data_IF_279615283398
#
_entry.id   IF_279615283398
#
_cell.length_a   1.000
_cell.length_b   1.000
_cell.length_c   1.000
_cell.angle_alpha   90.00
_cell.angle_beta   90.00
_cell.angle_gamma   90.00
#
_symmetry.space_group_name_H-M   'P 1'
#
loop_
_entity.id
_entity.type
_entity.pdbx_description
1 polymer ?
#
# COMPACT_ATOMS: atom_id res chain seq x y z
N UNK A 1 37.87 25.26 6.17
CA UNK A 1 36.29 25.23 5.43
C UNK A 1 34.84 25.56 6.14
N UNK A 2 34.93 26.07 7.03
CA UNK A 2 32.86 26.15 7.60
C UNK A 2 33.30 27.99 7.51
N UNK A 3 34.18 29.25 7.65
CA UNK A 3 33.76 30.33 7.75
C UNK A 3 33.42 30.70 6.24
N UNK A 4 33.08 30.30 5.06
CA UNK A 4 32.26 30.98 3.88
C UNK A 4 30.74 30.21 3.62
N UNK A 5 29.90 29.05 4.03
CA UNK A 5 28.51 29.33 4.13
C UNK A 5 27.97 30.69 4.60
N UNK A 6 27.36 31.37 3.56
CA UNK A 6 26.62 32.92 3.93
C UNK A 6 25.65 32.04 4.88
N UNK A 7 25.57 32.84 5.52
CA UNK A 7 24.67 33.34 6.88
C UNK A 7 23.31 32.66 6.18
N UNK A 8 22.79 33.04 5.28
CA UNK A 8 21.70 32.75 4.42
C UNK A 8 21.02 31.39 4.25
N UNK A 9 22.01 30.41 4.02
CA UNK A 9 21.69 29.48 3.63
C UNK A 9 21.59 28.30 4.66
N UNK A 10 22.25 29.17 6.07
CA UNK A 10 21.73 28.38 7.43
C UNK A 10 21.00 28.28 8.02
N UNK A 11 19.31 29.07 7.75
CA UNK A 11 18.06 29.60 7.69
C UNK A 11 17.60 28.21 8.20
N UNK A 12 17.12 27.49 6.85
CA UNK A 12 16.60 26.39 6.77
C UNK A 12 17.21 25.42 7.25
N UNK A 13 18.52 25.28 7.62
CA UNK A 13 18.89 23.98 8.65
C UNK A 13 18.76 24.49 10.22
N UNK A 14 18.64 25.58 10.81
CA UNK A 14 17.66 26.42 12.31
C UNK A 14 16.41 26.14 12.29
N UNK A 15 15.80 26.25 11.33
CA UNK A 15 14.52 25.65 11.09
C UNK A 15 14.02 24.37 10.90
N UNK A 16 14.75 23.84 10.77
CA UNK A 16 14.23 22.05 10.66
C UNK A 16 14.63 21.31 12.31
N UNK A 17 15.19 22.23 13.14
CA UNK A 17 15.22 22.13 14.52
C UNK A 17 14.01 22.52 15.46
N UNK A 18 13.40 23.71 14.60
CA UNK A 18 12.05 24.26 15.37
C UNK A 18 11.04 23.26 15.93
N UNK A 19 10.60 22.85 17.27
CA UNK A 19 9.75 22.07 17.93
C UNK A 19 8.36 21.80 17.41
N UNK A 20 7.90 22.84 16.39
CA UNK A 20 6.81 22.16 15.63
C UNK A 20 7.18 21.67 14.49
N UNK A 21 8.24 21.75 14.00
CA UNK A 21 8.69 20.62 12.58
C UNK A 21 9.16 19.57 13.27
N UNK A 22 10.15 19.28 14.45
CA UNK A 22 10.33 18.02 15.06
C UNK A 22 9.03 17.22 15.21
N UNK A 23 8.41 17.83 15.94
CA UNK A 23 6.58 17.39 16.19
C UNK A 23 5.65 17.07 15.00
N UNK A 24 6.26 17.28 13.63
CA UNK A 24 5.40 17.08 12.51
C UNK A 24 6.52 15.82 12.10
N UNK A 25 7.33 15.76 11.91
CA UNK A 25 8.10 14.50 11.42
C UNK A 25 8.18 13.41 12.67
N UNK A 26 7.55 13.41 13.76
CA UNK A 26 7.34 12.58 14.69
C UNK A 26 6.07 12.31 14.56
N UNK A 27 4.90 12.80 14.19
CA UNK A 27 3.41 12.51 13.73
C UNK A 27 3.76 12.03 12.55
N UNK A 28 4.67 12.27 11.37
CA UNK A 28 5.02 11.18 10.04
C UNK A 28 5.23 9.92 10.44
N UNK A 29 6.30 9.84 11.47
CA UNK A 29 7.15 8.28 11.50
C UNK A 29 5.68 7.57 12.61
N UNK A 30 5.22 7.79 13.84
CA UNK A 30 4.31 7.42 14.21
C UNK A 30 3.39 6.72 12.94
N UNK A 31 2.72 8.18 12.57
CA UNK A 31 1.50 7.71 11.72
C UNK A 31 1.45 6.98 10.57
N UNK A 32 2.91 6.53 10.34
CA UNK A 32 3.36 5.61 9.17
C UNK A 32 3.83 4.03 9.77
N UNK A 33 4.56 4.35 10.84
CA UNK A 33 4.64 3.10 11.48
C UNK A 33 3.94 2.51 12.29
N UNK A 34 3.19 2.70 12.84
CA UNK A 34 2.12 2.58 14.03
C UNK A 34 0.62 2.67 13.69
N UNK A 35 0.28 4.15 13.35
CA UNK A 35 -1.42 4.24 13.09
C UNK A 35 -1.47 3.70 12.27
N UNK A 36 -0.78 4.00 11.03
CA UNK A 36 -1.76 2.99 9.44
C UNK A 36 -1.41 1.63 9.93
N UNK A 37 -0.80 0.76 10.51
CA UNK A 37 -0.81 -0.56 10.55
C UNK A 37 -2.15 -1.18 11.63
N UNK A 38 -1.93 -0.36 12.80
CA UNK A 38 -3.02 -0.99 13.69
C UNK A 38 -4.43 -0.05 13.49
N UNK A 39 -4.77 0.84 12.74
CA UNK A 39 -5.71 1.89 12.41
C UNK A 39 -5.54 2.58 11.35
N UNK A 40 -6.08 1.18 10.12
CA UNK A 40 -5.75 1.87 8.76
C UNK A 40 -7.36 2.86 8.31
N UNK A 41 -6.77 4.01 8.16
CA UNK A 41 -8.40 4.80 7.93
C UNK A 41 -7.73 5.85 7.23
N UNK A 42 -8.85 6.71 6.29
CA UNK A 42 -8.49 7.53 5.49
C UNK A 42 -8.07 9.14 6.33
N UNK A 43 -8.26 8.78 7.09
CA UNK A 43 -7.66 9.81 8.15
C UNK A 43 -6.03 9.63 8.62
N UNK A 44 -5.74 9.02 8.70
CA UNK A 44 -4.16 8.31 8.93
C UNK A 44 -3.64 8.69 7.61
N UNK A 45 -4.23 8.45 6.38
CA UNK A 45 -3.62 8.74 5.09
C UNK A 45 -3.35 10.48 4.93
N UNK A 46 -4.52 11.02 5.36
CA UNK A 46 -4.19 12.12 5.51
C UNK A 46 -3.38 12.80 6.21
N UNK A 47 -3.34 12.44 7.59
CA UNK A 47 -2.27 13.06 8.47
C UNK A 47 -0.69 13.30 8.39
N UNK A 48 -0.43 11.92 7.10
CA UNK A 48 0.92 12.34 7.02
C UNK A 48 1.52 13.04 6.23
N UNK A 49 0.06 13.28 4.99
CA UNK A 49 0.53 14.26 4.04
C UNK A 49 0.15 15.95 4.55
N UNK A 50 -0.38 15.99 6.19
CA UNK A 50 -0.66 17.02 6.68
C UNK A 50 1.00 17.67 7.32
N UNK A 51 1.26 16.28 7.87
CA UNK A 51 2.77 16.32 8.95
C UNK A 51 3.95 16.85 7.22
N UNK A 52 3.64 16.00 6.18
CA UNK A 52 4.66 15.75 5.28
C UNK A 52 4.83 17.14 4.62
N UNK A 53 3.59 18.02 3.95
CA UNK A 53 3.59 19.12 3.17
C UNK A 53 4.65 20.07 4.43
N UNK A 54 4.03 20.13 5.97
CA UNK A 54 4.45 21.17 7.01
C UNK A 54 6.06 20.96 7.16
N UNK A 55 6.57 19.59 6.64
CA UNK A 55 8.33 19.98 7.38
C UNK A 55 9.38 19.82 5.57
N UNK A 56 8.94 19.31 4.54
CA UNK A 56 9.34 18.46 3.46
C UNK A 56 9.89 19.77 2.53
N UNK A 57 9.17 20.76 2.14
CA UNK A 57 9.69 21.91 1.61
C UNK A 57 10.98 22.58 2.40
N UNK A 58 10.71 22.99 3.45
CA UNK A 58 11.75 23.19 4.67
C UNK A 58 13.25 22.09 4.40
N UNK A 59 12.80 21.22 4.45
CA UNK A 59 14.11 19.76 4.14
C UNK A 59 14.73 20.25 2.61
N UNK A 60 14.01 20.39 1.94
CA UNK A 60 14.16 20.56 0.26
C UNK A 60 15.16 21.57 0.21
N UNK A 61 14.46 22.97 0.69
CA UNK A 61 15.66 24.44 1.11
C UNK A 61 16.42 24.09 1.48
N UNK A 62 16.50 23.40 2.40
CA UNK A 62 17.57 23.04 3.57
C UNK A 62 19.10 21.98 2.37
N UNK A 63 18.43 21.28 2.21
CA UNK A 63 19.48 20.01 1.05
C UNK A 63 19.76 21.06 -0.11
N UNK A 64 18.66 21.79 -1.02
CA UNK A 64 18.89 22.80 -1.68
C UNK A 64 20.01 23.56 -1.19
N UNK A 65 20.04 24.26 -0.35
CA UNK A 65 21.15 25.60 -0.09
C UNK A 65 22.48 24.84 0.31
N UNK A 66 22.44 23.45 0.52
CA UNK A 66 23.53 22.63 1.02
C UNK A 66 24.56 22.44 -0.29
N UNK A 67 24.13 22.43 -1.46
CA UNK A 67 24.17 22.03 -2.95
C UNK A 67 24.29 22.99 -3.93
N UNK A 68 23.67 24.71 -3.80
CA UNK A 68 23.68 25.72 -4.67
C UNK A 68 23.59 26.69 -3.67
N UNK A 69 25.29 27.08 -3.04
CA UNK A 69 25.68 27.79 -1.94
C UNK A 69 25.70 29.38 -2.81
N UNK A 70 25.23 29.48 -3.96
CA UNK A 70 26.02 30.61 -5.15
C UNK A 70 24.81 31.22 -5.28
N UNK A 71 23.26 31.02 -4.90
CA UNK A 71 21.82 31.43 -5.03
C UNK A 71 21.39 31.92 -3.46
N UNK A 72 20.49 32.97 -3.74
CA UNK A 72 20.09 33.21 -2.75
C UNK A 72 19.14 32.66 -1.76
N UNK A 73 18.96 32.33 -0.81
CA UNK A 73 18.76 31.12 0.16
C UNK A 73 17.09 31.29 0.15
N UNK A 74 16.51 32.22 0.32
CA UNK A 74 14.73 32.95 -0.03
C UNK A 74 14.47 32.29 -1.20
N UNK A 75 15.00 32.46 -2.30
CA UNK A 75 14.64 32.27 -4.08
C UNK A 75 14.89 30.51 -3.55
N UNK A 76 15.56 29.75 -3.33
CA UNK A 76 15.98 28.66 -2.85
C UNK A 76 14.34 28.05 -2.17
N UNK A 77 14.57 28.33 -0.89
CA UNK A 77 13.04 28.33 -0.41
C UNK A 77 11.46 28.19 -1.09
N UNK A 78 11.89 29.79 -1.80
CA UNK A 78 10.48 29.90 -2.67
C UNK A 78 10.63 28.77 -3.56
N UNK A 79 11.61 28.51 -4.40
CA UNK A 79 11.36 27.50 -5.27
C UNK A 79 10.97 26.31 -5.02
N UNK A 80 11.13 25.77 -3.57
CA UNK A 80 11.43 24.62 -2.70
C UNK A 80 9.68 23.90 -2.61
N UNK A 81 9.03 25.50 -2.19
CA UNK A 81 8.06 25.26 -1.80
C UNK A 81 6.73 25.37 -3.11
N UNK A 82 7.03 25.92 -3.85
CA UNK A 82 6.74 26.08 -5.27
C UNK A 82 6.44 24.52 -5.67
N UNK A 83 7.71 24.06 -5.88
CA UNK A 83 7.92 23.32 -6.30
C UNK A 83 7.45 21.81 -5.68
N UNK A 84 7.29 21.59 -4.54
CA UNK A 84 6.56 20.75 -3.58
C UNK A 84 4.60 20.76 -3.67
N UNK A 85 4.53 22.16 -3.74
CA UNK A 85 3.30 22.57 -3.63
C UNK A 85 2.30 21.67 -5.39
N UNK A 86 3.27 22.16 -6.63
CA UNK A 86 2.91 21.50 -8.07
C UNK A 86 3.39 20.15 -7.54
N UNK A 87 3.97 19.74 -7.17
CA UNK A 87 4.56 18.31 -7.59
C UNK A 87 3.39 17.72 -6.68
N UNK A 88 3.01 17.61 -5.39
CA UNK A 88 2.14 17.31 -4.40
C UNK A 88 0.71 16.91 -5.28
N UNK A 89 0.14 18.17 -5.76
CA UNK A 89 -1.12 18.15 -6.30
C UNK A 89 -0.99 17.48 -7.79
N UNK A 90 0.26 17.36 -8.80
CA UNK A 90 -0.15 16.42 -9.64
C UNK A 90 0.16 14.95 -9.42
N UNK A 91 0.91 14.17 -8.18
CA UNK A 91 0.69 13.35 -7.71
C UNK A 91 -0.48 12.72 -7.27
N UNK A 92 -1.10 13.86 -6.68
CA UNK A 92 -2.63 13.05 -5.79
C UNK A 92 -3.88 13.44 -7.23
N UNK A 93 -3.63 13.65 -8.13
CA UNK A 93 -4.32 14.30 -8.64
C UNK A 93 -4.31 13.41 -10.64
N UNK A 94 -3.39 13.25 -10.65
CA UNK A 94 -3.38 12.65 -12.23
C UNK A 94 -2.44 11.35 -12.23
N UNK A 95 -2.95 9.84 -12.52
CA UNK A 95 -2.17 9.10 -12.73
C UNK A 95 -0.92 8.87 -13.25
N UNK A 96 -0.52 9.74 -14.65
CA UNK A 96 1.16 9.20 -14.57
C UNK A 96 1.93 10.15 -13.95
N UNK A 97 1.45 11.06 -13.23
CA UNK A 97 2.51 11.71 -12.21
C UNK A 97 3.15 10.99 -10.34
N UNK A 98 1.70 10.10 -10.71
CA UNK A 98 1.15 8.95 -9.23
C UNK A 98 2.70 7.95 -9.79
N UNK A 99 2.37 7.39 -11.02
CA UNK A 99 3.12 6.18 -11.70
C UNK A 99 4.29 6.63 -11.62
N UNK A 100 4.78 7.81 -12.09
CA UNK A 100 6.27 8.28 -12.44
C UNK A 100 7.21 8.03 -10.85
N UNK A 101 6.40 8.16 -9.93
CA UNK A 101 6.83 8.94 -8.83
C UNK A 101 7.14 7.50 -7.90
N UNK A 102 5.78 6.80 -8.33
CA UNK A 102 6.23 5.59 -7.57
C UNK A 102 7.18 4.38 -8.24
N UNK A 103 7.35 4.46 -9.47
CA UNK A 103 8.60 3.73 -10.59
C UNK A 103 9.78 4.71 -10.23
N UNK A 104 10.18 5.57 -9.78
CA UNK A 104 11.12 6.17 -9.36
C UNK A 104 11.67 5.61 -8.00
N UNK A 105 10.85 5.92 -7.04
CA UNK A 105 10.93 6.02 -5.56
C UNK A 105 11.07 5.16 -4.77
N UNK A 106 10.17 3.55 -5.57
CA UNK A 106 9.61 2.81 -5.02
C UNK A 106 9.03 2.57 -3.63
N UNK A 107 7.83 3.90 -3.92
CA UNK A 107 6.67 3.92 -2.62
C UNK A 107 5.36 3.91 -3.62
N UNK A 108 4.60 3.92 -2.40
CA UNK A 108 3.01 3.83 -2.98
C UNK A 108 2.69 4.93 -2.67
N UNK A 109 1.73 5.75 -3.08
CA UNK A 109 0.78 6.81 -3.03
C UNK A 109 -0.56 6.50 -3.77
N UNK A 110 -1.39 6.79 -2.97
CA UNK A 110 -2.86 6.90 -3.08
C UNK A 110 -3.57 7.97 -3.55
N UNK A 111 -3.61 7.76 -4.87
CA UNK A 111 -4.74 8.92 -5.48
C UNK A 111 -5.94 9.51 -5.01
N UNK A 112 -5.96 10.55 -4.23
CA UNK A 112 -7.12 11.26 -3.79
C UNK A 112 -7.03 12.90 -3.89
N UNK A 113 -7.75 13.39 -4.59
CA UNK A 113 -8.01 14.54 -4.86
C UNK A 113 -8.29 15.31 -3.44
N UNK A 114 -8.75 15.11 -2.36
CA UNK A 114 -9.31 15.27 -1.31
C UNK A 114 -8.07 15.83 -0.11
N UNK A 115 -6.50 15.05 -0.74
CA UNK A 115 -5.45 15.29 -0.04
C UNK A 115 -5.19 16.90 -0.28
N UNK A 116 -5.42 17.29 -1.36
CA UNK A 116 -4.76 18.86 -1.77
C UNK A 116 -5.01 20.02 -0.40
N UNK A 117 -6.80 19.40 0.38
CA UNK A 117 -6.45 20.28 1.90
C UNK A 117 -5.07 20.45 2.92
N UNK A 118 -4.19 19.43 2.77
CA UNK A 118 -2.95 19.74 2.98
C UNK A 118 -2.10 20.40 2.18
N UNK A 119 -2.66 20.92 1.24
CA UNK A 119 -1.73 22.21 0.71
C UNK A 119 -1.87 23.63 2.00
N UNK A 120 -2.54 23.56 2.36
CA UNK A 120 -2.76 24.84 3.84
C UNK A 120 -1.31 24.90 4.45
N UNK A 121 -0.90 23.27 4.96
CA UNK A 121 0.25 23.64 5.69
C UNK A 121 1.55 24.27 4.94
N UNK A 122 1.37 24.37 3.50
CA UNK A 122 2.72 25.18 2.86
C UNK A 122 2.75 26.88 3.24
N UNK A 123 1.72 27.24 3.51
CA UNK A 123 1.91 28.81 3.74
C UNK A 123 2.31 28.85 5.41
N UNK A 124 1.88 28.21 6.06
CA UNK A 124 1.81 28.21 7.54
C UNK A 124 3.85 27.81 7.91
N UNK A 125 4.10 26.53 7.11
CA UNK A 125 5.46 26.43 7.36
C UNK A 125 6.47 27.36 6.79
N UNK A 126 5.54 28.50 5.81
CA UNK A 126 6.58 29.48 5.04
C UNK A 126 6.74 30.46 6.07
N UNK A 127 5.47 30.63 6.98
CA UNK A 127 5.11 31.92 8.15
C UNK A 127 6.55 31.13 9.22
N UNK A 128 6.28 29.80 9.42
CA UNK A 128 7.01 29.86 10.57
C UNK A 128 8.84 30.04 10.53
N UNK A 129 9.03 29.94 8.85
CA UNK A 129 10.43 30.04 8.62
C UNK A 129 11.40 31.80 8.40
N UNK A 130 9.54 32.59 8.06
CA UNK A 130 9.95 33.59 8.12
C UNK A 130 10.42 34.17 9.64
N UNK A 131 9.33 33.79 10.46
CA UNK A 131 9.50 33.97 11.55
C UNK A 131 10.61 33.79 12.78
N UNK A 132 11.49 32.11 12.32
CA UNK A 132 12.43 32.14 12.53
C UNK A 132 13.49 32.77 11.99
N UNK A 133 13.82 32.58 10.57
CA UNK A 133 14.69 33.61 9.92
C UNK A 133 14.47 35.25 10.76
N UNK A 134 13.64 35.55 11.06
CA UNK A 134 13.86 37.15 11.79
C UNK A 134 13.96 36.78 13.31
N UNK A 135 13.85 35.95 13.70
CA UNK A 135 14.31 35.83 15.06
C UNK A 135 15.59 35.25 15.69
N UNK A 136 16.14 34.22 14.61
CA UNK A 136 17.28 33.56 14.69
C UNK A 136 18.76 34.51 14.66
N UNK A 137 19.25 34.99 15.83
CA UNK A 137 21.14 35.59 15.94
C UNK A 137 21.63 34.17 16.03
N UNK A 138 21.41 32.84 16.37
CA UNK A 138 22.11 31.68 16.64
C UNK A 138 22.61 30.87 15.46
N UNK A 139 24.12 30.88 15.54
CA UNK A 139 24.20 29.95 14.84
C UNK A 139 24.10 28.69 14.51
N UNK A 140 24.40 27.80 13.18
CA UNK A 140 24.03 26.33 13.24
C UNK A 140 24.86 25.36 14.35
N UNK A 141 23.74 24.44 15.17
CA UNK A 141 24.21 23.86 15.89
C UNK A 141 24.76 21.89 14.99
N UNK A 142 25.18 21.61 15.44
CA UNK A 142 25.54 19.83 15.32
C UNK A 142 24.10 19.20 15.15
N UNK A 143 23.25 19.77 15.93
CA UNK A 143 21.82 18.91 15.75
C UNK A 143 21.25 19.07 14.86
N UNK A 144 21.26 20.52 14.20
CA UNK A 144 20.79 20.75 13.09
C UNK A 144 20.97 19.61 11.48
N UNK A 145 22.37 19.42 11.83
CA UNK A 145 22.77 18.38 10.26
C UNK A 145 21.78 16.70 11.31
N UNK A 146 21.66 16.72 11.82
CA UNK A 146 21.55 15.06 12.78
C UNK A 146 19.85 15.34 12.37
N UNK A 147 19.31 16.00 12.93
CA UNK A 147 17.84 16.94 12.40
C UNK A 147 17.50 16.28 10.72
N UNK A 148 18.55 16.94 10.06
CA UNK A 148 18.38 16.84 8.33
C UNK A 148 18.49 15.55 7.84
N UNK A 149 19.24 14.88 8.90
CA UNK A 149 19.76 13.20 8.86
C UNK A 149 18.23 12.34 9.13
N UNK A 150 17.81 12.49 9.96
CA UNK A 150 16.51 11.85 10.78
C UNK A 150 15.55 12.43 9.67
N UNK A 151 15.00 13.64 9.03
CA UNK A 151 14.04 14.00 8.35
C UNK A 151 14.32 13.39 7.12
N UNK A 152 15.31 13.46 6.74
CA UNK A 152 15.66 12.91 5.53
C UNK A 152 15.15 11.25 5.11
N UNK A 153 15.82 10.63 6.33
CA UNK A 153 15.43 9.48 6.60
C UNK A 153 13.82 8.64 6.70
N UNK A 154 12.90 9.86 7.31
CA UNK A 154 12.20 10.18 7.84
C UNK A 154 11.21 9.93 6.25
N UNK A 155 11.42 10.64 5.38
CA UNK A 155 10.33 10.95 4.00
C UNK A 155 10.91 9.66 2.92
N UNK A 156 12.27 8.78 3.23
CA UNK A 156 12.54 7.86 2.48
C UNK A 156 11.57 6.71 3.41
N UNK A 157 11.18 6.85 4.76
CA UNK A 157 10.93 5.61 4.93
C UNK A 157 9.16 5.39 5.30
N UNK A 158 8.44 6.28 4.92
CA UNK A 158 7.11 6.44 4.70
C UNK A 158 7.02 5.44 3.39
N UNK A 159 6.97 4.35 3.73
CA UNK A 159 6.60 3.52 2.50
C UNK A 159 5.07 2.47 3.20
N UNK A 160 4.04 2.47 2.77
CA UNK A 160 2.92 1.55 3.21
C UNK A 160 3.66 0.26 3.52
N UNK A 161 2.81 -0.01 4.36
CA UNK A 161 3.32 -1.69 4.88
C UNK A 161 2.99 -2.49 3.65
N UNK A 162 3.66 -3.85 3.97
CA UNK A 162 3.93 -4.61 2.85
C UNK A 162 2.58 -5.58 3.41
N UNK A 163 1.71 -5.54 2.27
CA UNK A 163 0.56 -6.09 2.40
C UNK A 163 0.56 -7.25 1.60
N UNK A 164 0.82 -8.43 2.52
CA UNK A 164 0.75 -9.91 2.11
C UNK A 164 -0.71 -10.26 1.04
N UNK A 165 0.11 -10.59 0.17
CA UNK A 165 -0.74 -11.14 -0.64
C UNK A 165 -1.34 -12.94 -1.21
N UNK A 166 -2.34 -13.32 -1.13
CA UNK A 166 -2.46 -14.84 -1.60
C UNK A 166 -2.79 -14.80 -3.44
N UNK A 167 -1.68 -15.18 -3.72
CA UNK A 167 -1.21 -15.60 -5.35
C UNK A 167 -1.90 -16.83 -5.77
N UNK A 168 -1.62 -18.06 -5.07
CA UNK A 168 -1.84 -19.29 -5.89
C UNK A 168 -2.35 -20.31 -4.59
N UNK A 169 -3.42 -20.77 -5.02
CA UNK A 169 -3.86 -22.04 -4.11
C UNK A 169 -3.39 -23.34 -5.08
N UNK A 170 -3.09 -23.89 -3.89
CA UNK A 170 -2.58 -25.68 -4.37
C UNK A 170 -3.16 -26.75 -3.59
N UNK A 171 -3.68 -27.77 -4.15
CA UNK A 171 -4.44 -28.63 -3.55
C UNK A 171 -3.83 -30.19 -3.65
N UNK A 172 -2.93 -30.32 -2.22
CA UNK A 172 -2.17 -31.55 -2.32
C UNK A 172 -2.68 -32.96 -0.96
N UNK A 173 -2.95 -33.35 -1.22
CA UNK A 173 -3.40 -34.95 -0.53
C UNK A 173 -4.25 -34.49 0.32
N UNK A 174 -5.62 -34.02 0.08
CA UNK A 174 -6.63 -33.42 0.83
C UNK A 174 -6.20 -32.38 1.54
N UNK A 175 -5.63 -31.58 1.79
CA UNK A 175 -4.52 -30.36 2.24
C UNK A 175 -4.58 -29.28 1.20
N UNK A 176 -5.49 -27.99 1.46
CA UNK A 176 -5.16 -26.84 0.87
C UNK A 176 -4.23 -26.00 0.96
N UNK A 177 -3.15 -25.45 -0.06
CA UNK A 177 -2.19 -24.55 0.39
C UNK A 177 -2.20 -23.07 -0.08
N UNK A 178 -2.47 -22.27 0.54
CA UNK A 178 -2.12 -20.89 -0.04
C UNK A 178 -0.63 -20.21 -0.17
N UNK A 179 -0.42 -20.12 -1.22
CA UNK A 179 0.81 -19.17 -0.99
C UNK A 179 0.99 -17.76 -0.67
N UNK A 180 1.45 -17.21 0.03
CA UNK A 180 1.76 -15.90 0.07
C UNK A 180 2.68 -15.14 -0.21
N UNK A 181 2.50 -13.88 -1.30
CA UNK A 181 4.11 -13.20 -1.21
C UNK A 181 4.00 -11.78 -0.88
N UNK A 182 5.04 -11.51 -0.76
CA UNK A 182 5.20 -10.02 -0.79
C UNK A 182 5.83 -9.00 -1.53
N UNK A 183 4.82 -8.21 -1.99
CA UNK A 183 5.12 -7.68 -3.03
C UNK A 183 6.00 -6.91 -3.47
N UNK A 184 6.85 -6.33 -2.65
CA UNK A 184 8.20 -5.85 -2.76
C UNK A 184 9.41 -6.91 -2.52
N UNK A 185 9.96 -7.46 -3.65
CA UNK A 185 11.22 -7.46 -4.58
C UNK A 185 12.54 -7.49 -2.72
N UNK A 186 11.43 -8.01 -1.62
CA UNK A 186 12.90 -8.48 -0.81
C UNK A 186 12.93 -9.76 -0.94
N UNK A 187 13.95 -10.46 -0.78
CA UNK A 187 14.60 -11.50 -0.63
C UNK A 187 14.05 -12.83 0.24
N UNK A 188 13.06 -12.03 0.90
CA UNK A 188 12.20 -13.12 1.87
C UNK A 188 10.97 -14.17 1.18
N UNK A 189 11.24 -15.15 0.79
CA UNK A 189 10.43 -15.96 -0.36
C UNK A 189 8.66 -16.53 0.45
N UNK A 190 8.19 -16.66 -0.59
CA UNK A 190 6.76 -17.14 -0.21
C UNK A 190 6.77 -17.48 1.16
N UNK A 191 5.44 -17.34 1.94
CA UNK A 191 5.37 -18.44 2.63
C UNK A 191 4.39 -18.60 2.66
N UNK A 192 3.64 -19.94 3.83
CA UNK A 192 2.26 -20.64 3.28
C UNK A 192 1.23 -20.50 4.27
N UNK A 193 0.37 -20.96 4.40
CA UNK A 193 -0.86 -21.33 5.00
C UNK A 193 -1.18 -22.72 4.26
N UNK A 194 -2.12 -23.50 5.39
CA UNK A 194 -2.50 -24.42 4.88
C UNK A 194 -4.06 -24.45 5.86
N UNK A 195 -4.76 -25.54 5.06
CA UNK A 195 -5.89 -25.77 5.20
C UNK A 195 -6.24 -27.22 5.02
N UNK A 196 -7.19 -27.94 6.42
CA UNK A 196 -7.57 -29.33 6.16
C UNK A 196 -9.22 -29.02 5.97
N UNK A 197 -9.69 -27.96 6.23
CA UNK A 197 -11.04 -28.36 6.16
C UNK A 197 -12.02 -27.32 4.87
N UNK A 198 -11.38 -27.57 3.77
CA UNK A 198 -11.76 -27.04 2.55
C UNK A 198 -11.61 -25.54 2.60
N UNK A 199 -10.58 -24.63 3.16
CA UNK A 199 -10.17 -23.37 2.99
C UNK A 199 -10.91 -22.40 4.30
N UNK A 200 -11.46 -23.01 5.32
CA UNK A 200 -12.65 -23.07 6.26
C UNK A 200 -11.79 -22.23 7.41
N UNK A 201 -10.93 -22.63 7.50
CA UNK A 201 -9.87 -22.30 9.02
C UNK A 201 -8.16 -22.59 8.12
N UNK A 202 -7.72 -21.68 8.26
CA UNK A 202 -5.95 -21.84 8.01
C UNK A 202 -5.03 -21.66 9.17
N UNK A 203 -3.78 -22.28 8.82
CA UNK A 203 -2.88 -22.27 9.63
C UNK A 203 -1.36 -21.73 9.31
N UNK A 204 -0.80 -21.40 9.56
CA UNK A 204 0.67 -20.85 9.15
C UNK A 204 1.59 -22.18 8.99
N UNK A 205 2.08 -22.48 7.90
CA UNK A 205 3.12 -23.80 7.65
C UNK A 205 4.11 -23.69 8.24
N UNK A 206 4.24 -24.65 9.45
CA UNK A 206 5.55 -25.14 10.24
C UNK A 206 6.48 -25.89 10.27
N UNK A 207 5.78 -26.83 8.44
CA UNK A 207 6.48 -27.80 8.43
C UNK A 207 7.33 -27.39 7.07
N UNK A 208 8.23 -29.00 6.42
CA UNK A 208 8.73 -28.49 5.18
C UNK A 208 7.58 -28.94 3.85
N UNK A 209 7.44 -28.05 2.99
CA UNK A 209 6.97 -27.90 1.55
C UNK A 209 6.83 -29.29 1.02
N UNK A 210 5.63 -29.77 0.76
CA UNK A 210 5.64 -30.61 -0.23
C UNK A 210 6.33 -30.36 -1.59
N UNK A 211 7.58 -31.65 -2.49
CA UNK A 211 8.38 -31.20 -3.55
C UNK A 211 6.67 -30.41 -4.59
N UNK A 212 5.19 -31.36 -4.90
CA UNK A 212 4.52 -31.29 -5.55
C UNK A 212 4.03 -30.16 -5.53
N UNK A 213 3.68 -29.36 -4.48
CA UNK A 213 3.28 -28.05 -3.80
C UNK A 213 4.58 -27.04 -4.10
N UNK A 214 5.78 -27.17 -3.75
CA UNK A 214 6.92 -26.49 -4.17
C UNK A 214 6.95 -26.02 -5.62
N UNK A 215 6.70 -27.05 -6.51
CA UNK A 215 7.21 -26.85 -7.84
C UNK A 215 5.71 -26.23 -8.58
N UNK A 216 4.75 -25.44 -7.71
CA UNK A 216 4.10 -24.75 -8.80
C UNK A 216 4.23 -23.30 -7.84
N UNK A 217 5.18 -23.10 -7.12
CA UNK A 217 5.04 -21.80 -6.52
C UNK A 217 5.60 -20.53 -7.25
N UNK A 218 4.94 -19.50 -7.44
CA UNK A 218 4.88 -18.45 -8.19
C UNK A 218 4.86 -18.87 -10.01
N UNK A 219 3.85 -19.97 -10.33
CA UNK A 219 3.27 -20.05 -10.95
C UNK A 219 1.83 -19.26 -11.56
N UNK A 220 1.81 -17.72 -11.94
CA UNK A 220 0.54 -17.28 -12.08
C UNK A 220 -0.21 -17.91 -13.53
N UNK A 221 -1.49 -18.14 -13.33
CA UNK A 221 -2.05 -18.13 -14.57
C UNK A 221 -2.80 -16.77 -15.11
N UNK A 222 -3.01 -16.91 -16.19
CA UNK A 222 -3.79 -15.22 -16.72
C UNK A 222 -5.09 -15.42 -16.59
N UNK A 223 -5.88 -14.33 -16.33
CA UNK A 223 -7.29 -14.24 -16.42
C UNK A 223 -8.00 -14.61 -17.24
N UNK A 224 -9.17 -14.68 -17.72
CA UNK A 224 -9.74 -15.82 -16.66
C UNK A 224 -9.79 -17.14 -16.49
N UNK A 225 -9.45 -17.35 -15.35
CA UNK A 225 -9.58 -18.94 -14.65
C UNK A 225 -10.73 -19.66 -14.79
N UNK A 226 -10.70 -20.72 -15.30
CA UNK A 226 -11.61 -21.61 -15.51
C UNK A 226 -11.37 -22.71 -15.02
N UNK A 227 -12.42 -23.24 -14.30
CA UNK A 227 -12.05 -24.68 -13.22
C UNK A 227 -13.31 -24.95 -13.48
N UNK A 228 -13.15 -26.50 -14.30
CA UNK A 228 -14.41 -27.76 -13.99
C UNK A 228 -14.42 -28.72 -12.43
N UNK A 229 -14.89 -29.30 -12.47
CA UNK A 229 -15.15 -30.17 -11.16
C UNK A 229 -15.14 -31.62 -11.81
N UNK A 230 -13.96 -31.96 -10.97
CA UNK A 230 -13.26 -33.52 -11.79
C UNK A 230 -14.83 -34.42 -11.33
N UNK A 231 -15.53 -34.47 -10.40
CA UNK A 231 -16.35 -35.58 -10.31
C UNK A 231 -17.98 -34.96 -11.10
N UNK A 232 -18.04 -33.58 -11.39
CA UNK A 232 -18.76 -33.00 -12.19
C UNK A 232 -18.67 -31.83 -13.42
N UNK A 233 -18.07 -32.18 -14.70
CA UNK A 233 -17.14 -31.79 -15.66
C UNK A 233 -18.64 -31.19 -16.41
N UNK A 234 -20.08 -31.44 -15.79
CA UNK A 234 -20.64 -30.14 -16.51
C UNK A 234 -20.83 -28.77 -15.72
N UNK A 235 -20.27 -28.98 -14.28
CA UNK A 235 -19.98 -27.81 -13.27
C UNK A 235 -19.00 -27.13 -13.25
N UNK A 236 -18.70 -25.80 -13.88
CA UNK A 236 -17.45 -24.81 -14.25
C UNK A 236 -17.60 -24.26 -13.13
N UNK A 237 -16.92 -23.12 -12.97
CA UNK A 237 -16.52 -21.80 -12.53
C UNK A 237 -15.62 -21.35 -13.30
N UNK A 238 -15.47 -19.73 -13.26
CA UNK A 238 -15.13 -18.53 -14.14
C UNK A 238 -14.69 -17.53 -13.46
N UNK A 239 -13.49 -16.75 -13.12
CA UNK A 239 -13.43 -15.50 -12.62
C UNK A 239 -13.16 -14.97 -13.74
N UNK A 240 -13.83 -13.61 -13.14
CA UNK A 240 -13.32 -12.37 -13.93
C UNK A 240 -12.94 -11.30 -13.21
N UNK A 241 -12.63 -9.86 -13.40
CA UNK A 241 -11.94 -9.00 -12.57
C UNK A 241 -12.99 -8.57 -11.30
N UNK A 242 -14.50 -9.04 -11.30
CA UNK A 242 -15.54 -8.25 -10.71
C UNK A 242 -16.82 -9.27 -10.56
N UNK A 243 -16.37 -10.12 -10.88
CA UNK A 243 -17.76 -11.61 -11.39
C UNK A 243 -17.19 -12.82 -11.15
N UNK A 244 -17.47 -13.66 -10.46
CA UNK A 244 -17.57 -15.36 -10.71
C UNK A 244 -19.10 -15.61 -11.47
N UNK A 245 -18.45 -16.33 -12.40
CA UNK A 245 -19.48 -17.17 -13.04
C UNK A 245 -19.27 -18.45 -13.12
N UNK A 246 -20.39 -19.36 -12.81
CA UNK A 246 -21.21 -20.71 -12.93
C UNK A 246 -21.32 -21.14 -14.07
N UNK A 247 -20.99 -22.66 -14.86
CA UNK A 247 -21.83 -22.56 -15.78
C UNK A 247 -22.45 -24.66 -15.20
N UNK A 248 -23.80 -24.99 -15.55
CA UNK A 248 -23.72 -26.47 -15.49
C UNK A 248 -23.60 -27.30 -16.46
N UNK A 249 -23.47 -26.73 -17.66
CA UNK A 249 -23.72 -27.89 -18.77
C UNK A 249 -21.74 -27.43 -19.23
N UNK A 250 -20.83 -27.54 -19.05
CA UNK A 250 -19.38 -27.45 -19.11
C UNK A 250 -19.21 -25.94 -19.91
N UNK A 251 -19.64 -25.09 -19.12
CA UNK A 251 -18.84 -24.08 -19.87
C UNK A 251 -19.69 -23.51 -21.34
N UNK A 252 -20.70 -24.11 -21.51
CA UNK A 252 -21.22 -23.76 -22.68
C UNK A 252 -22.09 -22.64 -22.19
N UNK A 253 -22.89 -22.24 -21.15
CA UNK A 253 -23.63 -21.07 -20.68
C UNK A 253 -22.87 -21.00 -19.53
N UNK A 254 -23.30 -19.70 -19.18
CA UNK A 254 -22.12 -18.89 -17.79
C UNK A 254 -23.70 -18.25 -17.49
N UNK A 255 -23.32 -18.14 -16.12
CA UNK A 255 -24.67 -17.38 -15.28
C UNK A 255 -24.05 -16.86 -13.66
N UNK A 256 -24.08 -15.51 -13.06
CA UNK A 256 -23.46 -15.02 -12.21
C UNK A 256 -23.55 -15.76 -11.22
N UNK A 257 -22.39 -16.61 -10.33
CA UNK A 257 -22.58 -17.26 -9.26
C UNK A 257 -22.29 -16.19 -7.83
N UNK A 258 -21.48 -14.95 -8.19
CA UNK A 258 -20.51 -13.81 -7.43
C UNK A 258 -20.43 -12.35 -8.33
N UNK A 259 -21.12 -11.66 -7.73
CA UNK A 259 -20.65 -10.15 -7.74
C UNK A 259 -20.49 -9.31 -6.56
N UNK A 260 -19.03 -9.16 -7.36
CA UNK A 260 -17.65 -8.40 -5.84
C UNK A 260 -18.99 -7.16 -6.04
N UNK A 261 -18.50 -6.21 -4.54
CA UNK A 261 -19.19 -5.00 -4.11
C UNK A 261 -18.76 -4.06 -5.36
N UNK A 262 -19.62 -3.38 -5.31
CA UNK A 262 -20.03 -1.95 -6.31
C UNK A 262 -18.65 -0.69 -5.38
N UNK A 263 -18.04 -0.46 -6.31
CA UNK A 263 -16.92 0.83 -5.93
C UNK A 263 -15.49 -0.22 -5.33
N UNK A 264 -15.44 -1.59 -5.64
CA UNK A 264 -14.45 -2.12 -4.77
C UNK A 264 -13.27 -1.69 -6.05
N UNK A 265 -13.37 -1.89 -7.10
CA UNK A 265 -12.16 -1.24 -8.71
C UNK A 265 -11.79 -0.14 -7.70
N UNK A 266 -12.62 0.61 -7.70
CA UNK A 266 -12.37 2.08 -7.64
C UNK A 266 -12.13 2.36 -6.29
N UNK A 267 -12.12 1.60 -5.04
CA UNK A 267 -11.18 1.95 -3.56
C UNK A 267 -9.92 0.92 -3.88
N UNK A 268 -9.60 -0.24 -4.46
CA UNK A 268 -8.73 -0.49 -5.04
C UNK A 268 -7.59 0.51 -5.66
N UNK A 269 -8.10 1.11 -6.78
CA UNK A 269 -7.25 2.13 -7.29
C UNK A 269 -6.54 3.40 -6.84
N UNK A 270 -7.76 4.05 -6.37
CA UNK A 270 -7.03 5.17 -5.01
C UNK A 270 -6.49 4.42 -3.91
N UNK A 271 -6.78 3.03 -2.96
CA UNK A 271 -5.99 3.01 -2.75
C UNK A 271 -4.41 2.75 -2.75
N UNK A 272 -4.05 2.89 -3.90
CA UNK A 272 -3.11 1.75 -4.77
C UNK A 272 -3.09 0.37 -4.76
N UNK A 273 -4.10 -0.16 -4.32
CA UNK A 273 -3.91 -1.91 -3.75
C UNK A 273 -4.49 -2.15 -5.20
N UNK A 274 -4.52 -1.71 -6.25
CA UNK A 274 -5.20 -1.70 -7.47
C UNK A 274 -4.39 -3.68 -8.25
N UNK A 275 -3.50 -3.92 -7.77
CA UNK A 275 -2.22 -4.47 -8.65
C UNK A 275 -2.51 -5.61 -7.50
N UNK A 276 -3.41 -5.89 -6.41
CA UNK A 276 -3.68 -6.76 -5.85
C UNK A 276 -4.98 -7.62 -5.49
N UNK A 277 -5.73 -6.73 -6.44
CA UNK A 277 -7.32 -7.35 -6.85
C UNK A 277 -7.56 -8.60 -7.39
N UNK A 278 -7.61 -9.53 -6.58
CA UNK A 278 -8.07 -10.98 -6.83
C UNK A 278 -9.75 -11.02 -7.79
N UNK A 279 -9.67 -11.73 -8.39
CA UNK A 279 -9.11 -13.01 -8.15
C UNK A 279 -7.61 -13.83 -9.05
N UNK A 280 -6.83 -14.03 -8.11
CA UNK A 280 -5.68 -14.59 -8.81
C UNK A 280 -5.68 -16.14 -8.94
N UNK A 281 -6.18 -17.19 -8.55
CA UNK A 281 -6.57 -18.23 -8.59
C UNK A 281 -7.77 -18.95 -7.96
N UNK A 282 -7.91 -20.38 -8.91
CA UNK A 282 -9.17 -21.00 -8.33
C UNK A 282 -8.73 -22.53 -8.35
N UNK A 283 -8.87 -23.34 -6.77
CA UNK A 283 -8.76 -24.58 -6.92
C UNK A 283 -10.28 -25.39 -6.06
N UNK A 284 -10.23 -26.51 -6.49
CA UNK A 284 -11.36 -26.89 -5.78
C UNK A 284 -10.81 -28.31 -5.31
N UNK A 285 -11.63 -29.20 -3.77
CA UNK A 285 -11.16 -29.92 -2.99
C UNK A 285 -12.22 -30.69 -2.42
N UNK A 286 -12.15 -32.10 -2.63
CA UNK A 286 -13.64 -32.92 -1.58
C UNK A 286 -13.28 -33.31 -0.64
N UNK A 287 -13.88 -33.50 0.41
CA UNK A 287 -13.86 -33.56 1.64
C UNK A 287 -15.13 -34.18 2.19
N UNK A 288 -14.72 -35.38 2.86
CA UNK A 288 -16.44 -35.75 3.72
C UNK A 288 -17.37 -35.73 2.60
N UNK A 289 -17.18 -35.85 1.40
CA UNK A 289 -18.50 -35.70 0.37
C UNK A 289 -19.10 -34.26 0.38
N UNK A 290 -18.46 -33.38 0.58
CA UNK A 290 -18.59 -32.17 0.25
C UNK A 290 -17.64 -31.68 -1.09
N UNK A 291 -18.19 -30.48 -1.87
CA UNK A 291 -17.38 -30.18 -2.71
C UNK A 291 -17.56 -28.93 -2.28
N UNK A 292 -15.73 -28.57 -2.38
CA UNK A 292 -15.51 -26.87 -1.76
C UNK A 292 -14.36 -26.42 -3.53
N UNK A 293 -14.76 -25.17 -3.54
CA UNK A 293 -14.15 -24.22 -4.63
C UNK A 293 -13.83 -23.28 -3.70
N UNK A 294 -12.53 -23.34 -4.19
CA UNK A 294 -11.67 -22.17 -3.18
C UNK A 294 -11.16 -21.21 -3.99
N UNK A 295 -11.19 -19.81 -4.15
CA UNK A 295 -10.67 -18.52 -5.12
C UNK A 295 -9.15 -17.59 -4.13
N UNK A 296 -8.74 -17.28 -4.86
CA UNK A 296 -7.29 -16.62 -3.95
C UNK A 296 -7.64 -15.77 -3.97
N UNK A 297 -7.69 -14.51 -3.53
CA UNK A 297 -8.56 -12.97 -3.26
C UNK A 297 -7.74 -11.76 -3.88
N UNK A 298 -5.90 -12.23 -3.38
CA UNK A 298 -5.01 -11.06 -2.76
C UNK A 298 -4.87 -10.72 -1.60
N UNK A 299 -4.82 -9.81 -0.94
CA UNK A 299 -5.28 -9.08 -0.07
C UNK A 299 -6.92 -9.23 0.84
N UNK A 300 -7.58 -9.36 -0.17
CA UNK A 300 -8.40 -10.18 0.67
C UNK A 300 -9.09 -11.37 0.75
N UNK A 301 -8.32 -11.94 1.16
CA UNK A 301 -7.59 -13.89 1.56
C UNK A 301 -8.44 -14.27 0.41
N UNK A 302 -9.56 -15.60 1.31
CA UNK A 302 -10.01 -16.04 -0.37
C UNK A 302 -11.49 -16.33 -0.11
N UNK A 303 -12.36 -16.70 -0.98
CA UNK A 303 -13.36 -17.04 -1.37
C UNK A 303 -13.85 -18.66 -0.95
N UNK A 304 -14.94 -18.64 -0.49
CA UNK A 304 -14.89 -20.52 -0.28
C UNK A 304 -16.54 -20.49 -0.89
N UNK A 305 -16.76 -21.46 -1.46
CA UNK A 305 -18.06 -22.03 -2.06
C UNK A 305 -18.32 -23.46 -1.22
N UNK A 306 -19.12 -24.17 -0.62
CA UNK A 306 -19.43 -25.66 -0.40
C UNK A 306 -20.61 -25.91 -0.80
N UNK A 307 -20.10 -26.92 -2.00
CA UNK A 307 -21.80 -27.49 -2.72
C UNK A 307 -22.91 -26.21 -3.50
N UNK A 308 -23.92 -26.58 -3.25
CA UNK A 308 -24.81 -25.49 -3.79
C UNK A 308 -24.67 -24.29 -3.03
N UNK A 309 -24.19 -23.97 -1.59
CA UNK A 309 -24.01 -22.61 -0.76
C UNK A 309 -23.71 -21.51 -1.44
N UNK A 310 -24.14 -20.54 -0.87
CA UNK A 310 -23.18 -19.36 -0.86
C UNK A 310 -22.08 -19.29 -0.96
N UNK A 311 -21.15 -18.31 -1.76
CA UNK A 311 -20.04 -17.76 -1.41
C UNK A 311 -19.64 -17.03 0.14
N UNK A 312 -18.86 -17.39 0.43
CA UNK A 312 -18.04 -17.00 2.41
C UNK A 312 -16.56 -16.62 1.84
N UNK A 313 -16.53 -15.01 2.43
CA UNK A 313 -15.22 -14.46 2.38
C UNK A 313 -14.61 -15.33 3.47
N UNK A 314 -13.35 -15.58 3.44
CA UNK A 314 -12.81 -16.28 4.75
C UNK A 314 -11.11 -15.47 4.71
N UNK A 315 -11.03 -15.00 5.99
CA UNK A 315 -9.64 -14.98 6.46
C UNK A 315 -8.76 -15.49 6.60
N UNK A 316 -7.56 -15.73 6.11
CA UNK A 316 -6.42 -16.46 5.98
C UNK A 316 -5.58 -16.33 7.01
N UNK A 317 -4.90 -14.94 7.29
CA UNK A 317 -3.91 -14.75 7.83
C UNK A 317 -4.46 -13.61 9.34
N UNK A 318 -4.67 -14.18 10.16
CA UNK A 318 -4.82 -12.98 11.27
C UNK A 318 -3.86 -11.84 11.82
N UNK A 319 -2.67 -12.01 11.41
CA UNK A 319 -2.19 -10.41 11.06
C UNK A 319 -2.23 -9.87 9.56
N UNK A 320 -2.57 -10.48 8.78
CA UNK A 320 -2.67 -10.21 7.36
C UNK A 320 -3.67 -9.23 7.02
N UNK A 321 -4.21 -9.47 5.73
CA UNK A 321 -4.45 -8.47 5.41
C UNK A 321 -5.97 -6.95 5.72
N UNK A 322 -5.87 -5.88 5.23
CA UNK A 322 -6.88 -5.34 5.72
C UNK A 322 -8.11 -5.96 5.00
N UNK A 323 -8.87 -6.10 5.84
CA UNK A 323 -10.37 -6.63 5.22
C UNK A 323 -11.25 -5.49 4.80
N UNK A 324 -12.00 -4.77 3.69
CA UNK A 324 -12.29 -4.46 3.24
C UNK A 324 -14.08 -4.62 3.49
N UNK A 325 -14.66 -3.84 4.01
CA UNK A 325 -16.07 -4.56 3.94
C UNK A 325 -16.84 -3.70 2.87
N UNK A 326 -18.20 -4.29 2.36
CA UNK A 326 -19.06 -3.19 1.71
C UNK A 326 -19.34 -2.10 1.83
N UNK A 327 -18.86 -1.87 3.58
CA UNK A 327 -19.32 0.01 3.61
C UNK A 327 -18.03 0.68 2.97
N UNK A 328 -16.88 -0.20 3.27
CA UNK A 328 -15.37 0.74 2.78
C UNK A 328 -15.52 0.78 1.30
N UNK A 329 -16.34 0.01 0.69
CA UNK A 329 -16.34 0.55 -1.08
C UNK A 329 -17.23 0.97 -1.51
N UNK A 330 -17.95 1.24 -0.81
CA UNK A 330 -19.57 2.07 -0.63
C UNK A 330 -19.26 3.36 -0.35
N UNK A 331 -18.15 3.96 0.52
CA UNK A 331 -17.65 4.84 1.05
C UNK A 331 -16.83 5.92 -0.19
N UNK A 332 -16.08 4.85 -1.04
CA UNK A 332 -14.77 4.96 -1.76
C UNK A 332 -15.49 5.46 -3.35
N UNK A 333 -17.23 5.18 -3.41
CA UNK A 333 -17.42 5.13 -4.75
C UNK A 333 -18.58 6.29 -4.83
#
# INVERSE_FOLDING_TARGET
>A
MEESMNQNSKIDLIVLTHPLILLSIFILLINDHVLKVYIPSALTGKISDFAGLFFFPILLSAILNLVFQSFQSRKIALASFIFTAIWFSLIKTIPFFKNLTENIFNIQIVLDPSDLMALIMLPLAWRLREKVENESKTGISKLSYVVLGIASLATIATSPPIIPMIYNITVHENIVYAEFDHYYGTSEGSYYFYSTDGGKTWQELDFELPNEVAEQTGKYSELPFTLCLPNNKNVCYQTGTEIILESNDGGKTWTTSWEFPLGRSEFFQRASFYNYLGPYDIANIELEGNQFVIVSMGSEGVLVKVNNNEWESIKVDTAGPIYFSAKDFKEAS
#
